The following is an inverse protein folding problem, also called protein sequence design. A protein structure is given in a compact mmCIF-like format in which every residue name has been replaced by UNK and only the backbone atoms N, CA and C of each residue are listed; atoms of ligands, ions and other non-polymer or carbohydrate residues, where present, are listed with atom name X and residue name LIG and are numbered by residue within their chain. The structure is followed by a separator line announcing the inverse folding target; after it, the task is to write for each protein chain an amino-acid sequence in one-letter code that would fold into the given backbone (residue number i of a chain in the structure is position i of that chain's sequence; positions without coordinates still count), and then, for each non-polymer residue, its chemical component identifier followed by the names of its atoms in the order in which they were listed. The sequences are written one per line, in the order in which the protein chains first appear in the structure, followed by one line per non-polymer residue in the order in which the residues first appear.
data_IF_616818502139
#
_entry.id   IF_616818502139
#
_cell.length_a   1.000
_cell.length_b   1.000
_cell.length_c   1.000
_cell.angle_alpha   90.00
_cell.angle_beta   90.00
_cell.angle_gamma   90.00
#
_symmetry.space_group_name_H-M   'P 1'
#
loop_
_entity.id
_entity.type
_entity.pdbx_description
1 polymer ?
#
# COMPACT_ATOMS: atom_id res chain seq x y z
N UNK A 1 -33.26 -47.85 -7.76
CA UNK A 1 -32.86 -46.88 -7.24
C UNK A 1 -32.41 -46.01 -7.46
N UNK A 2 -32.94 -44.33 -7.18
CA UNK A 2 -32.25 -43.14 -7.97
C UNK A 2 -30.75 -43.46 -7.13
N UNK A 3 -29.88 -42.71 -8.64
CA UNK A 3 -28.33 -42.19 -8.08
C UNK A 3 -27.76 -41.73 -6.56
N UNK A 4 -28.41 -40.89 -6.28
CA UNK A 4 -28.79 -39.91 -5.20
C UNK A 4 -28.63 -40.53 -3.98
N UNK A 5 -30.08 -41.76 -3.64
CA UNK A 5 -29.94 -42.70 -3.02
C UNK A 5 -29.12 -43.53 -2.50
N UNK A 6 -28.47 -43.93 -3.67
CA UNK A 6 -27.03 -44.41 -3.56
C UNK A 6 -25.71 -44.01 -2.87
N UNK A 7 -25.43 -42.77 -3.47
CA UNK A 7 -24.23 -42.27 -3.29
C UNK A 7 -24.77 -41.62 -1.86
N UNK A 8 -25.71 -41.28 -1.21
CA UNK A 8 -26.02 -40.53 0.33
C UNK A 8 -25.61 -42.11 1.11
N UNK A 9 -26.28 -43.32 0.62
CA UNK A 9 -26.29 -44.41 1.86
C UNK A 9 -24.60 -44.79 1.27
N UNK A 10 -24.26 -45.07 0.63
CA UNK A 10 -22.67 -45.32 0.51
C UNK A 10 -21.64 -44.18 1.45
N UNK A 11 -21.83 -42.80 1.42
CA UNK A 11 -21.35 -41.82 2.16
C UNK A 11 -21.50 -42.05 3.90
N UNK A 12 -22.45 -42.28 4.10
CA UNK A 12 -22.65 -42.51 5.63
C UNK A 12 -21.97 -43.97 6.23
N UNK A 13 -21.83 -45.14 5.09
CA UNK A 13 -21.20 -46.45 5.39
C UNK A 13 -20.00 -46.26 5.62
N UNK A 14 -19.03 -45.56 4.64
CA UNK A 14 -17.75 -45.75 4.41
C UNK A 14 -17.09 -44.45 5.49
N UNK A 15 -17.17 -44.07 6.70
CA UNK A 15 -17.47 -42.55 7.91
C UNK A 15 -16.14 -42.15 7.72
N UNK A 16 -14.96 -43.16 7.29
CA UNK A 16 -13.53 -42.38 7.60
C UNK A 16 -13.27 -41.97 6.51
N UNK A 17 -13.67 -42.88 5.47
CA UNK A 17 -12.99 -42.02 3.97
C UNK A 17 -13.98 -40.86 3.49
N UNK A 18 -15.02 -40.86 3.85
CA UNK A 18 -15.68 -39.73 3.56
C UNK A 18 -14.91 -38.42 4.78
N UNK A 19 -14.67 -38.69 5.79
CA UNK A 19 -14.05 -37.81 7.01
C UNK A 19 -12.70 -37.05 6.20
N UNK A 20 -11.73 -37.76 5.53
CA UNK A 20 -10.83 -37.47 4.83
C UNK A 20 -11.13 -36.63 3.90
N UNK A 21 -12.14 -36.96 3.00
CA UNK A 21 -12.16 -36.31 1.70
C UNK A 21 -12.96 -35.01 2.09
N UNK A 22 -14.02 -34.84 3.15
CA UNK A 22 -14.18 -33.85 3.74
C UNK A 22 -13.06 -33.05 4.11
N UNK A 23 -12.79 -33.56 4.89
CA UNK A 23 -11.27 -32.60 5.53
C UNK A 23 -10.76 -31.80 4.51
N UNK A 24 -9.77 -32.93 3.46
CA UNK A 24 -9.30 -31.94 2.54
C UNK A 24 -9.86 -31.37 1.70
N UNK A 25 -11.47 -31.20 1.16
CA UNK A 25 -12.20 -30.29 0.50
C UNK A 25 -12.39 -29.04 1.61
N UNK A 26 -12.87 -29.42 2.87
CA UNK A 26 -13.06 -28.54 3.71
C UNK A 26 -11.10 -26.93 3.89
N UNK A 27 -10.19 -28.10 4.21
CA UNK A 27 -8.65 -27.11 3.85
C UNK A 27 -9.05 -26.32 2.52
N UNK A 28 -9.18 -27.02 1.46
CA UNK A 28 -9.01 -26.40 0.46
C UNK A 28 -9.69 -25.76 -0.02
N UNK A 29 -11.20 -25.12 0.19
CA UNK A 29 -11.72 -24.32 0.23
C UNK A 29 -11.59 -23.35 1.02
N UNK A 30 -11.18 -23.29 2.31
CA UNK A 30 -11.06 -22.87 3.07
C UNK A 30 -9.68 -21.38 2.92
N UNK A 31 -8.81 -22.30 2.13
CA UNK A 31 -7.41 -21.79 1.80
C UNK A 31 -7.84 -20.74 0.74
N UNK A 32 -8.50 -21.49 -0.29
CA UNK A 32 -8.90 -20.54 -1.33
C UNK A 32 -9.01 -19.12 -1.03
N UNK A 33 -10.55 -19.65 -0.32
CA UNK A 33 -11.85 -18.61 0.40
C UNK A 33 -10.70 -17.54 0.94
N UNK A 34 -9.71 -17.69 1.75
CA UNK A 34 -8.82 -17.09 2.52
C UNK A 34 -8.05 -15.99 1.66
N UNK A 35 -7.69 -16.60 0.68
CA UNK A 35 -6.67 -16.23 -0.38
C UNK A 35 -7.83 -14.69 -0.99
N UNK A 36 -8.62 -15.26 -1.57
CA UNK A 36 -9.50 -14.29 -2.31
C UNK A 36 -9.83 -12.96 -1.35
N UNK A 37 -10.47 -13.25 0.02
CA UNK A 37 -10.63 -12.68 0.75
C UNK A 37 -9.94 -11.35 1.46
N UNK A 38 -8.30 -12.00 1.54
CA UNK A 38 -7.17 -11.31 1.65
C UNK A 38 -6.98 -10.29 0.77
N UNK A 39 -7.12 -10.95 -0.99
CA UNK A 39 -6.87 -10.39 -1.71
C UNK A 39 -7.86 -8.97 -1.66
N UNK A 40 -9.27 -9.14 -1.93
CA UNK A 40 -10.34 -8.10 -1.68
C UNK A 40 -10.01 -7.17 -0.14
N UNK A 41 -9.51 -7.37 0.57
CA UNK A 41 -9.31 -6.83 1.54
C UNK A 41 -8.30 -5.90 1.03
N UNK A 42 -6.98 -6.18 0.62
CA UNK A 42 -5.91 -5.77 -0.02
C UNK A 42 -6.30 -4.18 -1.55
N UNK A 43 -7.49 -5.07 -2.23
CA UNK A 43 -7.77 -3.99 -2.99
C UNK A 43 -8.80 -2.61 -1.95
N UNK A 44 -9.86 -3.41 -1.27
CA UNK A 44 -10.06 -1.89 -0.22
C UNK A 44 -9.24 -1.20 0.39
N UNK A 45 -8.10 -1.64 0.74
CA UNK A 45 -7.20 -0.82 1.82
C UNK A 45 -6.31 -0.09 0.63
N UNK A 46 -6.12 -0.58 -0.58
CA UNK A 46 -5.77 0.41 -1.35
C UNK A 46 -6.43 1.68 -2.06
N UNK A 47 -7.61 0.93 -2.16
CA UNK A 47 -8.24 2.28 -2.87
C UNK A 47 -8.69 2.80 -1.53
N UNK A 48 -8.72 2.81 -0.65
CA UNK A 48 -8.94 4.00 0.43
C UNK A 48 -7.89 4.84 0.81
N UNK A 49 -6.58 3.93 0.85
CA UNK A 49 -5.19 4.71 0.81
C UNK A 49 -5.03 5.77 -0.08
N UNK A 50 -4.95 4.85 -1.35
CA UNK A 50 -4.85 5.70 -2.38
C UNK A 50 -6.28 6.58 -3.02
N UNK A 51 -7.47 6.57 -2.11
CA UNK A 51 -8.21 7.63 -2.79
C UNK A 51 -8.16 8.88 -3.10
N UNK A 52 -7.15 9.57 -2.51
CA UNK A 52 -6.76 10.69 -2.18
C UNK A 52 -5.12 11.21 -3.31
N UNK A 53 -4.77 10.09 -3.24
CA UNK A 53 -3.38 10.01 -3.64
C UNK A 53 -3.36 9.84 -5.62
N UNK A 54 -4.43 8.79 -5.69
CA UNK A 54 -4.67 8.60 -7.59
C UNK A 54 -5.14 9.52 -8.19
N UNK A 55 -6.14 10.63 -7.58
CA UNK A 55 -6.64 11.87 -8.01
C UNK A 55 -5.96 12.77 -8.21
N UNK A 56 -4.69 12.62 -8.33
CA UNK A 56 -3.70 13.73 -8.29
C UNK A 56 -2.39 13.54 -9.10
N UNK A 57 -1.75 14.44 -9.51
CA UNK A 57 -0.38 14.58 -9.73
C UNK A 57 0.95 15.59 -9.85
N UNK A 58 1.86 15.74 -9.66
CA UNK A 58 2.78 16.02 -9.27
C UNK A 58 3.78 16.94 -10.76
N UNK A 59 3.81 17.94 -10.33
CA UNK A 59 4.99 18.72 -10.47
C UNK A 59 6.06 18.38 -10.48
N UNK A 60 7.24 17.92 -10.79
CA UNK A 60 8.90 17.67 -10.11
C UNK A 60 9.75 18.72 -11.66
N UNK A 61 10.91 18.95 -11.19
CA UNK A 61 12.03 19.47 -12.37
C UNK A 61 12.47 18.08 -13.07
N UNK A 62 12.69 18.42 -14.19
CA UNK A 62 12.84 17.06 -14.82
C UNK A 62 15.03 17.29 -14.36
N UNK A 63 15.56 16.85 -13.39
CA UNK A 63 16.93 16.54 -13.17
C UNK A 63 17.74 16.23 -14.31
N UNK A 64 17.11 15.72 -15.08
CA UNK A 64 18.11 15.13 -16.03
C UNK A 64 19.01 16.62 -16.95
N UNK A 65 17.94 17.43 -16.76
CA UNK A 65 18.10 18.99 -17.82
C UNK A 65 17.84 20.15 -16.73
N UNK A 66 17.57 20.04 -15.50
CA UNK A 66 16.84 21.05 -14.50
C UNK A 66 17.70 20.32 -13.13
N UNK A 67 18.90 21.06 -12.93
CA UNK A 67 19.49 21.01 -11.94
C UNK A 67 18.64 21.42 -10.09
N UNK A 68 17.69 22.01 -10.87
CA UNK A 68 17.02 22.70 -9.44
C UNK A 68 18.18 23.62 -8.98
N UNK A 69 17.99 24.34 -7.52
CA UNK A 69 18.23 25.06 -6.69
C UNK A 69 19.84 25.10 -6.21
N UNK A 70 20.99 25.40 -5.75
CA UNK A 70 22.07 25.59 -5.29
C UNK A 70 21.92 24.26 -4.23
N UNK A 71 21.54 24.33 -3.43
CA UNK A 71 21.23 22.91 -3.01
C UNK A 71 20.45 21.65 -3.03
N UNK A 72 19.86 21.93 -4.43
CA UNK A 72 19.25 20.26 -4.83
C UNK A 72 18.07 20.35 -4.77
N UNK A 73 17.22 21.65 -4.45
CA UNK A 73 15.98 22.04 -4.07
C UNK A 73 15.37 21.71 -5.67
N UNK A 74 14.09 21.58 -5.65
CA UNK A 74 13.05 21.91 -7.49
C UNK A 74 13.21 23.48 -7.45
N UNK A 75 12.75 23.72 -8.64
CA UNK A 75 13.12 25.35 -8.98
C UNK A 75 12.09 25.48 -9.89
N UNK A 76 10.56 24.94 -9.72
CA UNK A 76 9.24 25.11 -10.32
C UNK A 76 8.96 27.03 -10.47
N UNK A 77 8.63 27.66 -11.46
CA UNK A 77 7.91 28.87 -11.41
C UNK A 77 6.96 29.35 -11.49
N UNK A 78 6.02 29.68 -9.89
CA UNK A 78 5.01 30.10 -9.70
C UNK A 78 3.93 30.25 -10.99
N UNK A 79 4.68 30.92 -12.02
CA UNK A 79 3.75 31.64 -13.24
C UNK A 79 2.89 30.13 -14.06
N UNK A 80 3.70 29.08 -13.78
CA UNK A 80 3.59 27.66 -14.48
C UNK A 80 2.67 26.97 -13.64
N UNK A 81 2.66 26.89 -11.83
CA UNK A 81 1.65 26.30 -11.38
C UNK A 81 0.33 26.95 -11.72
N UNK A 82 0.28 28.32 -11.62
CA UNK A 82 -1.07 29.09 -11.74
C UNK A 82 -1.57 29.29 -13.30
N UNK A 83 -0.78 28.58 -14.09
CA UNK A 83 -1.29 28.02 -15.48
C UNK A 83 -1.93 26.96 -15.53
N UNK A 84 -1.49 25.88 -14.54
CA UNK A 84 -1.48 24.39 -14.64
C UNK A 84 -3.38 24.61 -13.91
N UNK A 85 -3.34 25.43 -12.74
CA UNK A 85 -5.00 25.55 -11.65
C UNK A 85 -5.72 25.80 -12.31
N UNK A 86 -5.48 26.33 -13.32
CA UNK A 86 -6.77 26.97 -14.06
C UNK A 86 -7.53 26.15 -15.49
N UNK A 87 -7.01 24.51 -15.54
CA UNK A 87 -7.14 23.40 -16.34
C UNK A 87 -8.45 22.80 -15.96
N UNK A 88 -9.21 22.96 -16.95
CA UNK A 88 -10.46 22.33 -16.64
C UNK A 88 -10.23 20.96 -16.30
N UNK A 89 -10.93 20.63 -15.27
CA UNK A 89 -10.68 19.03 -14.66
C UNK A 89 -9.78 19.57 -13.42
N UNK A 90 -8.89 20.12 -12.95
CA UNK A 90 -8.58 20.00 -11.60
C UNK A 90 -9.47 21.21 -10.33
N UNK A 91 -9.44 20.40 -9.34
CA UNK A 91 -10.38 20.72 -7.89
C UNK A 91 -9.83 21.66 -7.29
N UNK A 92 -8.09 21.53 -7.16
CA UNK A 92 -7.47 21.69 -5.73
C UNK A 92 -5.88 21.65 -6.31
N UNK A 93 -4.92 22.42 -5.60
CA UNK A 93 -3.60 21.95 -5.56
C UNK A 93 -2.95 22.62 -4.47
N UNK A 94 -1.76 22.03 -4.35
CA UNK A 94 -0.44 22.70 -3.40
C UNK A 94 0.41 22.66 -3.93
N UNK A 95 1.46 23.64 -3.47
CA UNK A 95 2.85 23.90 -4.00
C UNK A 95 3.49 24.38 -2.63
N UNK A 96 5.00 23.71 -2.79
CA UNK A 96 5.62 23.82 -1.72
C UNK A 96 6.87 24.29 -2.04
N UNK A 97 7.40 25.45 -0.91
CA UNK A 97 8.64 26.53 -0.89
C UNK A 97 9.66 25.86 0.00
N UNK A 98 10.47 24.89 -0.07
CA UNK A 98 11.80 25.12 0.97
C UNK A 98 12.71 26.15 1.08
N UNK A 99 12.92 26.77 2.14
CA UNK A 99 13.79 27.80 2.55
C UNK A 99 14.43 27.19 3.65
N UNK A 100 15.67 27.62 4.40
CA UNK A 100 15.68 27.43 5.36
C UNK A 100 15.84 28.77 6.15
N UNK A 101 15.60 28.82 7.58
CA UNK A 101 15.59 29.97 8.47
C UNK A 101 16.04 29.95 9.91
N UNK A 102 16.84 30.79 10.71
CA UNK A 102 17.16 30.60 11.84
C UNK A 102 16.45 31.35 12.66
N UNK A 103 15.93 30.26 13.67
CA UNK A 103 15.07 30.68 15.02
C UNK A 103 15.52 31.56 16.46
N UNK A 104 14.96 32.89 15.73
CA UNK A 104 15.76 33.95 17.11
C UNK A 104 15.31 33.72 18.64
N UNK A 105 15.89 33.67 19.55
CA UNK A 105 15.79 33.76 20.65
C UNK A 105 15.40 32.31 21.40
N UNK A 106 15.53 31.39 20.41
CA UNK A 106 14.78 30.01 21.00
C UNK A 106 15.68 28.99 20.41
N UNK A 107 15.84 27.77 21.32
CA UNK A 107 16.60 27.03 21.00
C UNK A 107 15.83 25.55 20.47
N UNK A 108 16.60 25.57 18.99
CA UNK A 108 16.40 24.12 18.47
C UNK A 108 16.60 22.60 19.72
N UNK A 109 15.69 21.72 18.86
CA UNK A 109 16.06 20.36 19.91
C UNK A 109 17.31 19.67 19.40
N UNK A 110 18.02 19.00 20.26
CA UNK A 110 19.39 18.73 20.12
C UNK A 110 19.47 17.35 19.39
N UNK A 111 20.70 16.95 18.57
CA UNK A 111 20.92 16.02 17.79
C UNK A 111 21.75 15.17 18.82
N UNK A 112 20.60 13.60 19.24
CA UNK A 112 21.31 12.70 20.22
C UNK A 112 21.93 11.45 19.23
N UNK A 113 22.70 10.62 19.71
CA UNK A 113 23.31 9.68 19.35
C UNK A 113 24.69 9.97 18.55
N UNK A 114 25.86 9.04 18.06
CA UNK A 114 26.66 9.09 17.44
C UNK A 114 27.07 10.02 16.58
N UNK A 115 26.19 10.46 15.95
CA UNK A 115 26.48 11.90 14.62
C UNK A 115 26.16 13.28 15.49
N UNK A 116 25.87 12.99 17.43
CA UNK A 116 26.05 14.82 17.96
C UNK A 116 26.94 15.10 18.29
N UNK A 117 28.39 14.48 18.22
CA UNK A 117 29.47 14.77 18.23
C UNK A 117 30.38 15.36 16.93
N UNK A 118 29.71 14.74 15.86
CA UNK A 118 30.60 15.13 14.61
C UNK A 118 30.07 16.56 13.96
N UNK A 119 29.83 17.41 14.44
CA UNK A 119 29.66 18.95 13.45
C UNK A 119 30.51 19.49 14.11
N UNK A 120 30.98 20.12 12.83
CA UNK A 120 32.32 21.04 13.02
C UNK A 120 32.04 22.86 13.54
N UNK A 121 32.81 23.48 14.62
CA UNK A 121 32.33 24.48 14.97
C UNK A 121 31.76 25.60 13.95
N UNK A 122 32.58 25.48 12.62
CA UNK A 122 32.09 26.30 12.00
C UNK A 122 30.46 25.77 11.36
N UNK A 123 30.16 24.83 10.98
CA UNK A 123 28.92 24.66 10.77
C UNK A 123 27.97 25.13 11.64
N UNK A 124 28.31 24.98 13.55
CA UNK A 124 27.94 25.23 14.44
C UNK A 124 27.18 26.39 14.26
N UNK A 125 28.54 27.42 13.88
CA UNK A 125 27.71 29.12 14.07
C UNK A 125 26.85 29.36 13.02
N UNK A 126 27.54 28.71 11.67
CA UNK A 126 26.28 28.77 10.53
C UNK A 126 25.17 28.57 10.08
N UNK A 127 24.97 27.36 11.19
CA UNK A 127 23.37 26.73 11.09
C UNK A 127 22.84 25.96 12.40
N UNK A 128 23.70 26.63 13.90
CA UNK A 128 23.31 25.65 14.56
C UNK A 128 21.61 26.37 15.32
N UNK A 129 21.26 27.47 14.42
CA UNK A 129 19.88 27.41 14.66
C UNK A 129 19.04 28.04 13.78
N UNK A 130 19.58 27.02 12.31
CA UNK A 130 18.79 26.64 11.06
C UNK A 130 17.53 25.59 11.36
N UNK A 131 16.57 26.03 10.99
CA UNK A 131 15.68 25.06 10.80
C UNK A 131 15.32 25.02 9.20
N UNK A 132 14.90 23.99 8.53
CA UNK A 132 14.04 23.58 7.43
C UNK A 132 12.75 24.27 7.75
N UNK A 133 11.88 24.79 6.31
CA UNK A 133 11.04 25.76 6.86
C UNK A 133 10.50 24.76 5.36
N UNK A 134 9.07 24.41 5.25
CA UNK A 134 8.46 24.25 4.12
C UNK A 134 7.47 25.24 4.24
N UNK A 135 7.30 26.24 2.76
CA UNK A 135 6.28 27.40 2.82
C UNK A 135 4.91 26.45 1.91
N UNK A 136 3.69 26.32 2.55
CA UNK A 136 2.86 25.26 1.70
C UNK A 136 1.50 26.40 1.54
N UNK A 137 0.96 26.22 0.99
CA UNK A 137 -0.68 26.60 0.68
C UNK A 137 -1.86 25.83 1.43
N UNK A 138 -1.30 24.17 1.25
CA UNK A 138 -2.42 23.92 2.53
C UNK A 138 -1.66 22.80 3.47
N UNK A 139 -1.28 22.81 4.30
CA UNK A 139 -0.61 21.84 5.11
C UNK A 139 -0.99 20.07 5.50
N UNK A 140 -2.51 20.26 4.69
CA UNK A 140 -3.31 19.26 5.57
C UNK A 140 -3.08 18.10 4.36
N UNK A 141 -2.59 18.72 2.90
CA UNK A 141 -1.86 17.77 1.97
C UNK A 141 -0.63 17.72 1.94
N UNK A 142 0.39 17.98 2.73
CA UNK A 142 1.71 17.84 2.81
C UNK A 142 2.08 16.23 2.87
N UNK A 143 3.21 15.50 2.29
CA UNK A 143 2.67 14.14 1.62
C UNK A 143 3.19 13.70 3.16
N UNK A 144 4.08 14.16 3.78
CA UNK A 144 4.25 13.50 5.15
C UNK A 144 3.08 13.77 6.11
N UNK A 145 2.15 14.53 6.23
CA UNK A 145 1.06 13.92 6.42
C UNK A 145 -0.22 13.01 5.88
N UNK A 146 -0.08 13.22 4.76
CA UNK A 146 -0.87 12.18 3.79
C UNK A 146 -0.21 10.88 4.40
N UNK A 147 1.05 10.52 4.25
CA UNK A 147 1.75 9.30 5.00
C UNK A 147 1.58 9.09 6.32
N UNK A 148 1.17 10.14 7.14
CA UNK A 148 0.91 9.65 8.55
C UNK A 148 2.39 9.57 9.17
N UNK A 149 3.12 9.89 8.66
CA UNK A 149 4.35 10.54 9.20
C UNK A 149 4.51 11.73 10.23
N UNK A 150 3.96 12.50 9.87
CA UNK A 150 3.39 13.96 10.82
C UNK A 150 1.78 13.58 10.76
N UNK A 151 1.53 14.14 12.30
CA UNK A 151 0.07 13.87 12.84
C UNK A 151 -0.17 15.50 13.59
N UNK A 152 -1.21 15.65 13.04
CA UNK A 152 -1.67 17.33 13.92
C UNK A 152 -1.77 17.01 15.54
N UNK A 153 -1.46 17.44 16.30
CA UNK A 153 -1.56 17.30 17.83
C UNK A 153 -2.70 18.19 18.05
N UNK A 154 -2.34 19.54 17.56
CA UNK A 154 -2.65 20.45 18.21
C UNK A 154 -3.14 21.54 17.36
N UNK A 155 -4.49 22.72 17.55
CA UNK A 155 -4.54 23.34 16.26
C UNK A 155 -5.30 22.98 15.18
N UNK A 156 -4.57 23.76 13.95
CA UNK A 156 -5.34 23.46 12.67
C UNK A 156 -4.28 23.47 12.11
N UNK A 157 -4.35 23.20 10.93
CA UNK A 157 -3.56 23.43 9.81
C UNK A 157 -3.66 24.49 9.13
N UNK A 158 -2.37 24.52 8.20
CA UNK A 158 -2.44 25.69 7.22
C UNK A 158 -4.04 26.30 6.22
N UNK A 159 -3.74 27.34 5.44
CA UNK A 159 -4.77 27.69 4.70
C UNK A 159 -3.93 28.62 4.01
N UNK A 160 -4.73 28.70 2.55
CA UNK A 160 -4.05 29.75 1.45
C UNK A 160 -4.31 31.07 1.93
N UNK A 161 -5.34 31.34 2.49
CA UNK A 161 -5.02 32.16 3.40
C UNK A 161 -4.04 32.90 4.71
N UNK A 162 -3.51 31.99 4.97
CA UNK A 162 -2.64 32.39 6.23
C UNK A 162 -1.77 33.02 5.65
N UNK A 163 -1.29 33.92 6.46
CA UNK A 163 0.24 34.61 6.50
C UNK A 163 0.82 35.12 7.92
N UNK A 164 1.85 34.49 7.50
CA UNK A 164 3.03 34.69 8.66
C UNK A 164 2.33 34.01 9.93
N UNK A 165 2.09 32.70 9.37
CA UNK A 165 1.35 31.51 10.16
C UNK A 165 2.54 30.39 9.99
N UNK A 166 2.73 29.36 11.36
CA UNK A 166 3.24 28.13 10.97
C UNK A 166 2.89 27.21 11.88
N UNK A 167 3.03 26.01 11.40
CA UNK A 167 3.28 25.22 12.33
C UNK A 167 4.37 24.33 12.39
N UNK A 168 4.36 24.13 14.48
CA UNK A 168 6.06 23.52 14.76
C UNK A 168 5.66 22.42 15.35
N UNK A 169 6.86 21.56 15.36
CA UNK A 169 7.00 20.28 16.53
C UNK A 169 6.61 20.12 17.73
N UNK A 170 5.89 19.82 18.07
CA UNK A 170 5.27 19.66 19.44
C UNK A 170 6.45 19.75 20.85
N UNK A 171 7.40 19.04 20.55
CA UNK A 171 9.10 19.09 21.32
C UNK A 171 9.66 20.05 21.05
N UNK A 172 9.62 20.65 19.67
CA UNK A 172 10.30 22.24 19.60
C UNK A 172 9.60 23.32 21.29
N UNK A 173 8.03 22.93 20.86
CA UNK A 173 7.62 23.81 21.46
C UNK A 173 7.29 24.05 22.90
N UNK A 174 7.40 22.27 23.19
CA UNK A 174 7.78 21.79 24.76
C UNK A 174 9.20 22.71 24.80
N UNK A 175 10.14 22.60 24.56
CA UNK A 175 11.61 22.89 24.61
C UNK A 175 12.17 24.35 25.02
N UNK A 176 11.16 25.48 24.29
CA UNK A 176 11.30 26.83 24.50
C UNK A 176 9.69 27.11 24.92
N UNK A 177 8.73 26.01 25.84
CA UNK A 177 7.27 26.69 26.62
C UNK A 177 6.51 27.58 25.28
N UNK A 178 6.15 27.30 23.91
CA UNK A 178 5.66 27.75 23.22
C UNK A 178 4.00 27.56 23.07
N UNK A 179 3.32 28.02 23.13
CA UNK A 179 1.99 27.91 22.92
C UNK A 179 1.31 28.40 21.45
N UNK A 180 0.37 27.95 21.27
CA UNK A 180 -0.27 27.99 20.11
C UNK A 180 -0.73 29.43 20.23
N UNK A 181 -0.54 30.52 19.51
CA UNK A 181 -0.84 31.68 19.83
C UNK A 181 0.35 32.80 20.14
N UNK A 182 1.02 31.74 20.33
CA UNK A 182 2.24 32.55 20.77
C UNK A 182 3.12 32.91 19.21
N UNK A 183 4.03 34.04 19.29
CA UNK A 183 4.64 34.67 18.33
C UNK A 183 5.88 34.80 18.11
N UNK A 184 7.07 34.26 17.33
CA UNK A 184 8.37 34.27 17.65
C UNK A 184 8.77 34.42 15.71
N UNK A 185 10.18 34.81 15.89
CA UNK A 185 11.13 35.56 14.62
C UNK A 185 11.87 34.74 14.21
N UNK A 186 11.80 34.62 12.71
CA UNK A 186 12.53 33.51 12.20
C UNK A 186 13.55 34.70 11.31
N UNK A 187 14.40 34.31 11.37
CA UNK A 187 15.34 35.82 10.38
C UNK A 187 16.01 34.00 9.34
N UNK A 188 15.82 35.06 7.81
CA UNK A 188 16.95 34.35 6.95
C UNK A 188 18.45 34.02 7.11
N UNK A 189 18.44 32.50 7.02
CA UNK A 189 19.61 31.99 7.17
C UNK A 189 20.79 32.61 5.20
N UNK A 190 21.86 33.26 5.97
CA UNK A 190 23.09 33.99 5.25
C UNK A 190 23.32 32.93 4.20
N UNK A 191 24.04 31.93 4.66
CA UNK A 191 24.63 30.53 4.40
C UNK A 191 23.97 29.76 3.70
N UNK A 192 22.63 29.41 3.70
CA UNK A 192 22.03 28.80 2.99
C UNK A 192 21.92 29.26 1.52
N UNK A 193 22.48 28.40 0.54
CA UNK A 193 22.93 28.01 -0.54
C UNK A 193 22.06 28.54 -1.67
N UNK A 194 20.48 28.21 -1.34
CA UNK A 194 19.45 28.57 -2.02
C UNK A 194 18.77 30.07 -1.33
N UNK A 195 19.41 30.58 -0.60
CA UNK A 195 19.31 31.59 -0.58
C UNK A 195 20.05 32.96 -1.18
N UNK A 196 19.93 32.96 -2.55
CA UNK A 196 20.27 33.29 -3.96
C UNK A 196 20.10 35.14 -4.47
N UNK A 197 19.01 35.18 -3.80
CA UNK A 197 18.62 36.69 -2.97
C UNK A 197 19.72 37.44 -2.55
N UNK A 198 20.27 36.54 -1.35
CA UNK A 198 21.44 37.01 -0.26
C UNK A 198 19.95 38.04 0.56
N UNK A 199 18.82 37.57 1.37
CA UNK A 199 18.16 37.70 2.08
C UNK A 199 18.58 37.91 3.03
N UNK A 200 17.88 38.77 4.17
CA UNK A 200 18.58 38.78 5.60
C UNK A 200 17.51 39.72 5.96
N UNK A 201 16.39 39.00 6.15
CA UNK A 201 14.84 39.29 6.79
C UNK A 201 14.90 38.70 7.69
N UNK A 202 13.98 39.28 8.31
CA UNK A 202 13.66 38.67 10.26
C UNK A 202 11.83 39.46 10.09
N UNK A 203 11.25 37.74 9.75
CA UNK A 203 10.04 38.01 10.01
C UNK A 203 9.33 36.79 11.14
N UNK A 204 7.90 37.75 11.77
CA UNK A 204 7.48 37.65 12.77
C UNK A 204 6.41 36.83 12.61
N UNK A 205 6.36 35.34 13.24
CA UNK A 205 5.16 34.37 12.59
C UNK A 205 5.00 33.93 13.89
N UNK A 206 3.16 33.60 13.96
CA UNK A 206 2.14 33.33 14.90
C UNK A 206 2.29 31.85 14.67
N UNK A 207 2.08 30.87 16.01
CA UNK A 207 1.74 29.54 16.03
C UNK A 207 0.27 28.93 15.59
N UNK A 208 0.15 28.54 14.81
CA UNK A 208 -1.24 27.73 14.19
C UNK A 208 -2.27 26.87 15.04
N UNK A 209 -0.72 25.80 15.17
CA UNK A 209 -0.89 24.30 15.47
C UNK A 209 0.64 23.71 15.95
N UNK A 210 0.59 22.72 16.57
CA UNK A 210 1.70 21.46 16.55
C UNK A 210 1.27 20.32 15.99
N UNK A 211 2.55 19.68 15.63
CA UNK A 211 2.55 18.22 14.99
C UNK A 211 3.25 17.58 15.79
N UNK A 212 3.35 16.07 15.37
CA UNK A 212 4.27 15.36 16.06
C UNK A 212 5.21 14.47 14.80
N UNK A 213 5.70 13.45 15.13
CA UNK A 213 6.58 12.41 14.22
C UNK A 213 7.93 12.21 14.67
N UNK A 214 8.36 11.17 14.16
CA UNK A 214 10.21 10.95 14.43
C UNK A 214 10.75 10.35 13.27
N UNK A 215 11.85 11.15 13.03
CA UNK A 215 12.62 10.39 12.15
C UNK A 215 13.02 8.99 11.99
N UNK A 216 13.08 8.06 11.29
CA UNK A 216 13.06 6.55 11.30
C UNK A 216 14.46 6.76 11.13
N UNK A 217 15.35 7.06 10.68
CA UNK A 217 16.51 7.07 10.47
C UNK A 217 17.50 8.18 11.31
N UNK A 218 18.31 7.60 11.79
CA UNK A 218 19.79 8.47 12.09
C UNK A 218 19.86 10.15 11.32
N UNK A 219 19.53 11.53 11.63
CA UNK A 219 20.24 12.16 10.96
C UNK A 219 21.49 12.73 11.18
N UNK A 220 22.29 13.58 10.00
CA UNK A 220 23.35 13.85 10.27
C UNK A 220 23.35 15.56 11.08
N UNK A 221 22.48 15.99 11.14
CA UNK A 221 22.42 17.41 11.09
C UNK A 221 20.98 17.64 11.80
N UNK A 222 20.97 19.01 12.79
CA UNK A 222 19.85 19.44 13.83
C UNK A 222 18.81 19.63 12.93
N UNK A 223 19.24 20.38 11.93
CA UNK A 223 18.19 21.01 11.26
C UNK A 223 17.56 20.08 10.10
N UNK A 224 17.52 18.61 10.20
CA UNK A 224 17.09 17.52 9.22
C UNK A 224 16.23 16.87 10.54
N UNK A 225 16.05 17.05 11.76
CA UNK A 225 14.81 16.61 12.75
C UNK A 225 13.88 17.18 12.59
N UNK A 226 13.35 16.16 12.59
CA UNK A 226 11.48 16.19 12.27
C UNK A 226 11.13 17.22 13.60
N UNK A 227 11.88 17.18 14.61
CA UNK A 227 11.56 18.24 15.97
C UNK A 227 11.72 19.60 15.43
N UNK A 228 12.54 19.76 14.57
CA UNK A 228 12.72 21.36 14.03
C UNK A 228 12.37 21.70 12.88
N UNK A 229 11.74 21.06 12.50
CA UNK A 229 11.08 21.32 11.06
C UNK A 229 9.92 22.44 11.25
N UNK A 230 9.86 22.98 10.40
CA UNK A 230 8.58 24.24 10.65
C UNK A 230 7.86 23.88 9.18
N UNK A 231 6.24 24.18 9.36
CA UNK A 231 5.63 24.03 8.39
C UNK A 231 4.84 25.64 8.25
N UNK A 232 5.48 26.25 7.26
CA UNK A 232 4.73 27.83 7.35
C UNK A 232 3.89 28.31 6.15
N UNK A 233 3.05 29.01 6.29
CA UNK A 233 2.17 29.73 4.94
C UNK A 233 3.47 30.47 3.92
N UNK A 234 2.98 30.47 2.39
CA UNK A 234 3.70 30.75 0.97
C UNK A 234 4.47 32.24 1.68
N UNK A 235 3.74 33.12 2.18
CA UNK A 235 3.99 33.98 2.35
C UNK A 235 5.13 34.65 2.97
N UNK A 236 5.31 33.44 4.35
CA UNK A 236 6.40 33.63 5.21
C UNK A 236 7.50 33.07 4.75
N UNK A 237 7.42 32.09 3.73
CA UNK A 237 8.81 31.71 3.18
C UNK A 237 8.98 32.67 2.18
N UNK A 238 8.30 32.71 0.96
CA UNK A 238 8.47 34.19 0.08
C UNK A 238 9.33 35.06 0.76
N UNK A 239 8.71 35.74 2.32
CA UNK A 239 9.32 36.82 2.72
C UNK A 239 10.87 36.38 2.95
N UNK A 240 11.00 35.70 3.52
CA UNK A 240 12.59 35.15 4.00
C UNK A 240 13.68 34.84 3.12
N UNK A 241 13.18 34.49 1.85
CA UNK A 241 14.16 34.35 0.84
C UNK A 241 14.15 35.78 -0.36
N UNK A 242 13.23 36.65 -0.04
CA UNK A 242 13.13 38.02 -0.60
C UNK A 242 12.55 37.85 -2.17
N UNK A 243 11.54 36.83 -2.60
CA UNK A 243 10.89 36.19 -3.76
C UNK A 243 9.88 37.49 -3.99
N UNK A 244 9.97 37.83 -5.31
CA UNK A 244 8.21 38.75 -5.60
C UNK A 244 7.72 37.39 -6.39
N UNK A 245 6.02 37.86 -6.62
CA UNK A 245 5.14 36.64 -7.23
C UNK A 245 5.77 36.60 -8.70
N UNK A 246 7.02 37.35 -8.96
CA UNK A 246 7.56 37.10 -10.89
C UNK A 246 8.58 36.33 -10.73
N UNK A 247 9.45 36.30 -9.60
CA UNK A 247 10.40 35.44 -9.71
C UNK A 247 10.39 34.07 -8.71
N UNK A 248 9.17 34.30 -8.07
CA UNK A 248 8.92 32.60 -6.71
C UNK A 248 9.53 31.81 -7.31
N UNK A 249 9.76 30.98 -6.92
CA UNK A 249 9.73 29.37 -7.14
C UNK A 249 10.00 27.85 -6.11
N UNK A 250 9.07 26.95 -6.38
CA UNK A 250 8.90 26.13 -6.12
C UNK A 250 9.46 24.97 -5.72
N UNK A 251 9.57 24.02 -4.83
CA UNK A 251 10.50 22.94 -4.49
C UNK A 251 9.85 21.77 -5.88
N UNK A 252 8.22 21.41 -5.28
CA UNK A 252 7.18 21.17 -5.94
C UNK A 252 5.96 21.46 -5.85
N UNK A 253 4.63 21.23 -6.55
CA UNK A 253 3.64 20.99 -6.97
C UNK A 253 2.46 20.18 -7.54
N UNK A 254 1.56 19.93 -6.28
CA UNK A 254 1.01 18.62 -6.82
C UNK A 254 -0.56 19.09 -7.06
N UNK A 255 -1.66 18.41 -7.83
CA UNK A 255 -2.79 19.10 -8.70
C UNK A 255 -3.40 17.81 -8.29
N UNK A 256 -4.38 17.81 -7.83
CA UNK A 256 -6.18 17.48 -7.28
C UNK A 256 -7.49 17.22 -8.61
N UNK A 257 -7.49 16.66 -9.14
CA UNK A 257 -8.78 15.98 -9.77
C UNK A 257 -9.91 16.31 -9.57
N UNK A 258 -10.94 16.89 -10.14
CA UNK A 258 -12.31 16.50 -9.66
C UNK A 258 -12.61 15.11 -9.82
N UNK A 259 -14.04 14.54 -9.00
CA UNK A 259 -14.22 13.56 -8.89
C UNK A 259 -15.07 13.21 -9.86
N UNK A 260 -14.68 11.85 -10.63
CA UNK A 260 -15.38 11.57 -11.90
C UNK A 260 -14.60 11.60 -13.28
N UNK A 261 -13.66 12.50 -13.04
CA UNK A 261 -12.59 13.02 -13.97
C UNK A 261 -11.64 12.53 -14.24
N UNK A 262 -11.12 11.89 -15.75
CA UNK A 262 -9.58 10.72 -15.60
C UNK A 262 -8.57 11.85 -15.73
N UNK A 263 -7.45 11.00 -14.35
CA UNK A 263 -6.27 11.61 -14.48
C UNK A 263 -5.63 11.91 -15.51
N UNK A 264 -5.53 10.84 -16.16
CA UNK A 264 -4.86 10.91 -17.90
C UNK A 264 -5.08 11.80 -18.72
N UNK A 265 -6.64 11.63 -19.14
CA UNK A 265 -7.25 12.55 -19.77
C UNK A 265 -6.82 14.31 -19.04
N UNK A 266 -7.12 14.52 -17.89
CA UNK A 266 -6.31 15.99 -17.10
C UNK A 266 -4.80 16.14 -17.40
N UNK A 267 -4.21 15.19 -17.38
CA UNK A 267 -2.75 15.24 -17.57
C UNK A 267 -2.53 15.39 -18.95
N UNK A 268 -3.49 14.92 -19.99
CA UNK A 268 -2.51 15.08 -21.46
C UNK A 268 -3.14 16.36 -21.69
N UNK A 269 -4.26 17.00 -20.89
CA UNK A 269 -4.78 18.62 -21.21
C UNK A 269 -3.48 19.78 -20.78
N UNK A 270 -3.20 19.09 -19.48
CA UNK A 270 -1.79 20.45 -18.77
C UNK A 270 -0.70 20.59 -19.69
N UNK A 271 -0.27 18.86 -19.89
CA UNK A 271 0.88 19.14 -21.37
C UNK A 271 0.51 19.98 -22.58
N UNK A 272 -0.26 19.93 -22.75
CA UNK A 272 -0.75 20.97 -24.11
C UNK A 272 -0.62 22.44 -24.08
N UNK A 273 -0.59 22.88 -21.94
CA UNK A 273 -0.20 23.97 -22.14
C UNK A 273 1.49 24.95 -22.25
N UNK A 274 1.30 25.93 -22.51
CA UNK A 274 2.28 26.95 -23.11
C UNK A 274 3.79 27.44 -21.52
N UNK A 275 4.09 25.77 -21.57
CA UNK A 275 4.96 25.08 -20.58
C UNK A 275 6.24 24.58 -21.40
N UNK A 276 7.38 25.08 -20.93
CA UNK A 276 8.83 23.99 -20.60
C UNK A 276 8.74 22.22 -20.09
N UNK A 277 8.01 21.81 -21.00
CA UNK A 277 8.13 20.58 -20.34
C UNK A 277 9.35 19.66 -20.33
N UNK A 278 10.21 20.20 -21.08
CA UNK A 278 11.65 19.83 -21.15
C UNK A 278 12.16 20.03 -19.56
N UNK A 279 11.75 21.14 -18.84
CA UNK A 279 12.61 21.54 -17.15
C UNK A 279 11.53 20.66 -16.58
N UNK A 280 10.73 20.34 -17.02
CA UNK A 280 10.10 19.44 -15.70
C UNK A 280 9.07 18.52 -15.74
N UNK A 281 9.07 17.30 -15.28
CA UNK A 281 8.55 15.97 -15.18
C UNK A 281 6.85 16.12 -14.86
N UNK A 282 5.98 15.61 -15.10
CA UNK A 282 4.01 15.38 -14.33
C UNK A 282 4.14 13.91 -14.17
N UNK A 283 4.19 13.64 -13.10
CA UNK A 283 4.44 12.27 -12.24
C UNK A 283 2.72 12.06 -11.71
N UNK A 284 2.21 10.64 -11.59
CA UNK A 284 0.94 10.86 -10.81
C UNK A 284 1.63 10.49 -9.71
N UNK A 285 0.59 11.15 -8.81
CA UNK A 285 1.19 11.01 -7.35
C UNK A 285 1.18 9.88 -6.50
N UNK A 286 0.82 8.31 -7.23
CA UNK A 286 0.90 7.66 -6.50
C UNK A 286 2.42 6.78 -6.88
N UNK A 287 2.97 7.48 -7.83
CA UNK A 287 4.46 7.40 -7.95
C UNK A 287 5.58 7.86 -6.78
N UNK A 288 4.99 8.72 -6.07
CA UNK A 288 6.03 9.10 -4.77
C UNK A 288 5.68 8.16 -3.83
N UNK A 289 4.94 6.81 -3.82
CA UNK A 289 4.85 6.03 -2.66
C UNK A 289 5.15 4.39 -3.33
N UNK A 290 6.15 4.50 -3.95
CA UNK A 290 6.80 3.30 -4.16
C UNK A 290 6.90 2.02 -3.52
N UNK A 291 6.89 2.33 -1.92
CA UNK A 291 6.61 1.28 -0.73
C UNK A 291 5.28 0.26 -0.72
N UNK A 292 4.26 1.79 -0.71
CA UNK A 292 3.13 1.33 -0.59
C UNK A 292 2.76 0.69 -1.95
N UNK A 293 3.14 0.67 -3.44
CA UNK A 293 2.93 0.25 -4.39
C UNK A 293 3.23 -1.60 -3.98
N UNK A 294 4.76 -1.73 -3.80
CA UNK A 294 5.41 -2.83 -3.58
C UNK A 294 4.82 -3.74 -2.27
N UNK A 295 4.42 -2.61 -1.25
CA UNK A 295 3.50 -3.56 -0.37
C UNK A 295 1.96 -4.25 -0.83
N UNK A 296 1.56 -3.63 -1.47
CA UNK A 296 0.57 -3.93 -2.15
C UNK A 296 0.72 -5.62 -3.29
N UNK A 297 1.78 -5.40 -4.01
CA UNK A 297 2.12 -6.07 -4.78
C UNK A 297 2.71 -7.56 -4.19
N UNK A 298 3.13 -7.21 -2.90
CA UNK A 298 3.67 -8.09 -2.15
C UNK A 298 2.73 -9.33 -1.31
N UNK A 299 1.78 -8.51 -1.19
CA UNK A 299 0.42 -8.83 -0.48
C UNK A 299 -0.39 -9.66 -1.58
N UNK A 300 -0.61 -9.05 -2.49
CA UNK A 300 -1.32 -9.69 -3.90
C UNK A 300 -0.43 -11.06 -3.87
N UNK A 301 0.76 -10.82 -4.42
CA UNK A 301 1.60 -12.42 -4.75
C UNK A 301 1.08 -13.51 -3.79
N UNK A 302 1.19 -13.32 -2.17
CA UNK A 302 1.25 -14.37 -1.65
C UNK A 302 -0.65 -14.38 -1.42
N UNK A 303 -1.15 -13.73 -1.56
CA UNK A 303 -2.75 -14.56 -1.64
C UNK A 303 -3.08 -15.00 -3.20
N UNK A 304 -2.16 -14.65 -3.87
CA UNK A 304 -2.74 -15.95 -5.04
C UNK A 304 -2.15 -16.81 -4.98
N UNK A 305 -0.84 -16.97 -4.70
CA UNK A 305 -0.18 -18.23 -4.07
C UNK A 305 -1.15 -18.90 -3.09
N UNK A 306 -1.47 -18.80 -2.30
CA UNK A 306 -2.50 -19.34 -1.28
C UNK A 306 -3.66 -19.34 -2.24
N UNK A 307 -4.40 -19.09 -3.26
CA UNK A 307 -5.39 -19.31 -3.95
C UNK A 307 -4.87 -20.08 -4.77
N UNK A 308 -4.40 -20.31 -5.62
CA UNK A 308 -3.70 -21.28 -6.81
C UNK A 308 -2.72 -22.43 -6.44
N UNK A 309 -2.26 -22.14 -4.87
CA UNK A 309 -1.21 -22.73 -4.61
C UNK A 309 -2.77 -24.05 -3.86
N UNK A 310 -3.59 -23.99 -3.14
CA UNK A 310 -4.45 -24.55 -2.61
C UNK A 310 -5.32 -25.29 -3.59
N UNK A 311 -5.55 -24.67 -4.49
CA UNK A 311 -6.30 -25.70 -5.69
C UNK A 311 -5.51 -26.64 -5.99
N UNK A 312 -4.21 -25.83 -5.98
CA UNK A 312 -3.34 -27.11 -7.33
C UNK A 312 -3.10 -28.14 -6.67
N UNK A 313 -2.70 -28.25 -5.25
CA UNK A 313 -2.30 -29.21 -4.04
C UNK A 313 -3.13 -29.97 -3.83
N UNK A 314 -4.46 -29.19 -3.64
CA UNK A 314 -5.82 -30.27 -3.09
C UNK A 314 -6.13 -30.89 -4.09
N UNK A 315 -6.05 -30.31 -5.60
CA UNK A 315 -6.53 -31.23 -6.32
C UNK A 315 -5.96 -32.73 -6.33
N UNK A 316 -4.59 -32.14 -6.23
CA UNK A 316 -3.47 -33.72 -6.74
C UNK A 316 -3.94 -34.80 -5.27
N UNK A 317 -4.12 -34.05 -4.23
CA UNK A 317 -4.24 -35.19 -2.65
C UNK A 317 -5.69 -35.21 -2.84
N UNK A 318 -6.52 -34.94 -3.70
CA UNK A 318 -7.88 -35.52 -3.87
C UNK A 318 -7.72 -36.09 -4.79
N UNK A 319 -7.13 -36.46 -5.91
CA UNK A 319 -6.91 -37.31 -6.97
C UNK A 319 -6.78 -38.57 -6.93
N UNK A 320 -5.18 -38.36 -5.35
CA UNK A 320 -4.28 -39.56 -5.23
C UNK A 320 -5.42 -40.19 -4.20
N UNK A 321 -6.51 -39.37 -3.66
CA UNK A 321 -7.32 -40.31 -2.46
C UNK A 321 -8.34 -41.09 -3.25
N UNK A 322 -8.96 -40.38 -4.34
CA UNK A 322 -10.31 -40.83 -5.02
C UNK A 322 -9.52 -42.03 -5.98
N UNK A 323 -8.22 -42.00 -6.18
CA UNK A 323 -7.33 -42.94 -6.71
C UNK A 323 -7.47 -44.63 -6.34
N UNK A 324 -6.70 -43.86 -4.91
CA UNK A 324 -6.82 -45.17 -3.88
C UNK A 324 -8.64 -45.42 -3.71
N UNK A 325 -9.50 -44.67 -3.13
CA UNK A 325 -10.51 -45.20 -2.76
C UNK A 325 -10.85 -45.85 -3.96
N UNK A 326 -11.59 -45.09 -5.44
CA UNK A 326 -12.29 -46.03 -6.60
C UNK A 326 -11.38 -47.21 -6.86
N UNK A 327 -10.19 -47.83 -6.73
CA UNK A 327 -9.50 -48.56 -6.60
C UNK A 327 -10.19 -50.04 -6.01
N UNK A 328 -10.02 -49.13 -4.29
CA UNK A 328 -10.70 -50.53 -3.62
C UNK A 328 -12.22 -50.69 -3.81
N UNK A 329 -12.81 -50.53 -5.35
CA UNK A 329 -14.36 -50.36 -5.28
C UNK A 329 -13.98 -51.86 -6.66
N UNK A 330 -13.25 -52.15 -6.80
CA UNK A 330 -12.88 -52.59 -8.43
C UNK A 330 -14.16 -53.55 -9.16
N UNK A 331 -14.21 -54.43 -7.70
CA UNK A 331 -15.29 -55.65 -7.69
C UNK A 331 -16.46 -54.86 -7.98
N UNK A 332 -16.98 -54.08 -7.10
CA UNK A 332 -18.24 -53.44 -6.98
C UNK A 332 -18.67 -52.85 -8.66
N UNK A 333 -17.15 -51.97 -9.35
CA UNK A 333 -17.64 -51.50 -10.84
C UNK A 333 -17.61 -52.92 -11.62
N UNK A 334 -17.32 -54.03 -11.28
CA UNK A 334 -16.88 -55.03 -12.08
C UNK A 334 -18.36 -55.61 -12.33
N UNK A 335 -19.26 -55.45 -11.16
CA UNK A 335 -20.32 -56.02 -11.01
C UNK A 335 -21.36 -55.22 -11.52
N UNK A 336 -21.16 -53.57 -11.44
CA UNK A 336 -22.16 -52.74 -12.24
C UNK A 336 -22.09 -52.50 -13.80
N UNK A 337 -20.81 -52.96 -14.07
CA UNK A 337 -20.49 -52.77 -15.88
C UNK A 337 -21.01 -54.30 -16.20
N UNK A 338 -20.83 -55.67 -15.82
CA UNK A 338 -21.20 -56.62 -16.17
C UNK A 338 -22.94 -57.06 -15.85
N UNK A 339 -23.91 -55.96 -14.96
CA UNK A 339 -24.98 -56.08 -15.59
C UNK A 339 -25.63 -54.97 -16.24
N UNK A 340 -24.63 -54.29 -17.24
CA UNK A 340 -24.76 -53.38 -18.15
C UNK A 340 -25.38 -52.13 -18.21
N UNK A 341 -24.58 -51.79 -16.61
CA UNK A 341 -24.54 -50.33 -16.19
C UNK A 341 -23.42 -49.37 -16.81
N UNK A 342 -23.94 -48.26 -17.69
CA UNK A 342 -22.89 -47.17 -18.44
C UNK A 342 -22.11 -46.72 -17.73
N UNK A 343 -21.03 -46.80 -18.33
CA UNK A 343 -19.67 -45.99 -17.43
C UNK A 343 -19.49 -44.87 -17.49
N UNK A 344 -20.55 -44.14 -18.28
CA UNK A 344 -20.85 -42.82 -17.53
C UNK A 344 -21.92 -42.72 -16.20
N UNK A 345 -22.91 -43.39 -16.29
CA UNK A 345 -23.84 -43.83 -15.12
C UNK A 345 -22.87 -44.12 -13.78
N UNK A 346 -21.71 -44.86 -13.63
CA UNK A 346 -20.67 -45.28 -13.24
C UNK A 346 -19.70 -43.93 -12.23
N UNK A 347 -19.78 -43.16 -13.49
CA UNK A 347 -18.85 -42.06 -13.21
C UNK A 347 -19.44 -40.59 -12.72
N UNK A 348 -21.00 -40.75 -12.96
CA UNK A 348 -22.24 -39.94 -12.36
C UNK A 348 -22.21 -40.40 -10.65
N UNK A 349 -22.08 -41.54 -10.54
CA UNK A 349 -22.68 -41.83 -9.26
C UNK A 349 -21.03 -41.78 -8.31
N UNK A 350 -20.06 -41.61 -8.83
CA UNK A 350 -18.98 -41.56 -7.71
C UNK A 350 -18.95 -39.35 -7.70
N UNK A 351 -18.95 -38.87 -9.00
CA UNK A 351 -19.29 -37.79 -8.84
C UNK A 351 -20.02 -36.85 -7.81
N UNK A 352 -21.41 -37.56 -7.84
CA UNK A 352 -22.16 -37.30 -7.17
C UNK A 352 -22.06 -37.41 -5.45
N UNK A 353 -20.97 -38.63 -5.32
CA UNK A 353 -21.13 -39.02 -3.81
C UNK A 353 -19.49 -37.72 -3.33
N UNK A 354 -18.97 -37.21 -4.37
CA UNK A 354 -17.99 -36.46 -3.77
C UNK A 354 -18.64 -35.12 -4.03
N UNK A 355 -19.56 -34.85 -4.84
CA UNK A 355 -20.52 -33.67 -4.78
C UNK A 355 -20.87 -33.16 -3.19
N UNK A 356 -21.88 -34.42 -2.84
CA UNK A 356 -22.59 -34.59 -1.57
C UNK A 356 -21.76 -34.10 -0.43
N UNK A 357 -20.40 -34.52 -0.36
CA UNK A 357 -19.58 -34.43 0.67
C UNK A 357 -19.16 -32.62 0.88
N UNK A 358 -18.58 -32.37 -0.73
CA UNK A 358 -18.47 -30.79 -1.07
C UNK A 358 -19.31 -30.21 -0.25
N UNK A 359 -20.41 -30.53 -0.68
CA UNK A 359 -21.41 -29.84 -0.21
C UNK A 359 -21.43 -28.99 1.23
N UNK A 360 -21.27 -29.98 2.21
CA UNK A 360 -21.02 -29.70 3.57
C UNK A 360 -19.43 -29.16 4.19
N UNK A 361 -18.58 -29.36 2.98
CA UNK A 361 -16.99 -28.93 2.95
C UNK A 361 -17.26 -27.34 2.94
N UNK A 362 -17.90 -27.08 1.95
CA UNK A 362 -17.92 -25.84 1.12
C UNK A 362 -19.13 -24.70 2.61
N UNK A 363 -19.96 -25.12 3.20
CA UNK A 363 -20.86 -24.58 3.97
C UNK A 363 -19.87 -24.90 5.36
N UNK A 364 -18.63 -25.17 6.05
CA UNK A 364 -17.98 -25.69 6.87
C UNK A 364 -17.29 -24.36 6.51
N UNK A 365 -16.25 -24.57 5.17
CA UNK A 365 -15.12 -23.55 5.10
C UNK A 365 -15.53 -22.24 4.73
N UNK A 366 -16.80 -22.11 4.82
CA UNK A 366 -17.23 -20.50 5.07
C UNK A 366 -17.66 -19.88 6.38
N UNK A 367 -17.55 -20.63 7.33
CA UNK A 367 -17.02 -20.56 8.68
C UNK A 367 -16.23 -20.60 9.19
N UNK A 368 -15.63 -21.47 8.75
CA UNK A 368 -14.19 -21.57 9.15
C UNK A 368 -13.07 -20.61 8.62
N UNK A 369 -13.08 -19.99 7.47
CA UNK A 369 -12.63 -19.29 6.25
C UNK A 369 -12.37 -18.24 7.36
N UNK A 370 -13.74 -17.43 7.90
CA UNK A 370 -13.70 -16.64 8.57
C UNK A 370 -12.62 -15.87 9.52
N UNK A 371 -11.89 -17.00 10.52
CA UNK A 371 -11.26 -16.76 11.49
C UNK A 371 -10.75 -16.91 11.04
N UNK A 372 -9.39 -18.12 10.02
CA UNK A 372 -8.61 -18.30 9.24
C UNK A 372 -8.33 -17.55 8.47
N UNK A 373 -9.15 -16.43 7.52
CA UNK A 373 -8.83 -15.55 6.72
C UNK A 373 -8.45 -13.98 7.34
N UNK A 374 -8.86 -13.95 8.54
CA UNK A 374 -8.31 -13.17 9.67
C UNK A 374 -6.93 -12.83 10.18
N UNK A 375 -7.03 -14.54 10.85
CA UNK A 375 -5.26 -14.77 11.16
C UNK A 375 -4.59 -14.88 9.96
N UNK A 376 -4.11 -15.31 8.47
CA UNK A 376 -3.40 -15.28 7.72
C UNK A 376 -3.05 -14.17 7.05
N UNK A 377 -4.23 -12.90 6.95
CA UNK A 377 -3.69 -11.90 6.24
C UNK A 377 -3.17 -11.09 7.47
N UNK A 378 -3.63 -10.93 8.94
CA UNK A 378 -2.26 -10.39 9.71
C UNK A 378 -1.28 -10.80 10.04
N UNK A 379 -1.03 -11.83 9.38
CA UNK A 379 0.28 -12.94 9.47
C UNK A 379 0.89 -12.60 8.45
N UNK A 380 0.24 -12.39 6.50
CA UNK A 380 0.81 -11.51 5.66
C UNK A 380 1.40 -10.54 5.90
N UNK A 381 0.30 -9.35 6.57
CA UNK A 381 0.67 -7.90 6.49
C UNK A 381 1.92 -7.57 7.21
N UNK A 382 2.05 -8.80 8.64
CA UNK A 382 3.06 -8.68 9.94
C UNK A 382 4.52 -8.96 8.76
N UNK A 383 4.72 -10.00 7.93
CA UNK A 383 5.44 -10.87 7.35
C UNK A 383 6.13 -9.34 6.08
N UNK A 384 5.16 -8.99 5.43
CA UNK A 384 5.91 -8.10 4.24
C UNK A 384 5.65 -6.97 5.04
N UNK A 385 5.14 -6.26 5.71
CA UNK A 385 6.00 -5.24 6.70
C UNK A 385 7.30 -4.76 6.98
N UNK A 386 7.22 -6.06 7.81
CA UNK A 386 8.81 -6.32 8.37
C UNK A 386 10.23 -6.95 7.17
N UNK A 387 9.52 -7.35 6.10
CA UNK A 387 10.16 -7.44 4.84
C UNK A 387 10.95 -6.01 4.22
N UNK A 388 9.22 -5.58 3.58
CA UNK A 388 9.68 -4.32 3.16
C UNK A 388 10.73 -3.37 4.36
N UNK A 389 10.46 -3.34 5.52
CA UNK A 389 11.27 -2.84 6.99
C UNK A 389 12.76 -2.83 6.70
N UNK A 390 12.80 -4.31 6.30
CA UNK A 390 14.58 -4.50 6.25
C UNK A 390 15.11 -4.64 4.92
N UNK A 391 14.56 -4.10 4.34
CA UNK A 391 15.00 -3.85 2.63
C UNK A 391 15.08 -2.40 2.21
N UNK A 392 14.10 -1.32 3.32
CA UNK A 392 14.22 -0.03 3.06
C UNK A 392 15.84 0.21 4.57
N UNK A 393 15.72 -0.24 5.10
CA UNK A 393 17.06 -0.34 6.43
C UNK A 393 18.34 -0.83 6.02
N UNK A 394 17.95 -1.71 4.78
CA UNK A 394 19.71 -2.28 4.02
C UNK A 394 19.55 -1.01 2.59
N UNK A 395 19.06 -0.34 2.30
CA UNK A 395 18.93 0.56 1.28
C UNK A 395 19.73 1.55 1.09
N UNK A 396 19.22 2.06 2.58
CA UNK A 396 19.49 2.93 3.40
C UNK A 396 21.00 3.34 2.73
N UNK A 397 21.92 2.95 2.97
CA UNK A 397 23.59 3.07 2.78
C UNK A 397 24.10 3.76 2.09
N UNK A 398 23.01 3.82 0.60
CA UNK A 398 23.80 4.85 -0.49
C UNK A 398 23.16 5.82 -1.06
N UNK A 399 21.86 6.49 -0.63
CA UNK A 399 21.36 7.00 -1.41
C UNK A 399 22.31 9.02 -0.47
N UNK A 400 23.28 9.34 -1.43
CA UNK A 400 24.24 10.49 -1.33
C UNK A 400 22.89 11.29 -1.52
N UNK A 401 22.43 12.15 -1.18
CA UNK A 401 21.61 13.52 -1.43
C UNK A 401 20.14 13.46 -1.67
N UNK A 402 19.74 12.50 -1.21
CA UNK A 402 17.99 12.45 -0.89
C UNK A 402 17.79 12.97 0.71
N UNK A 403 17.62 13.49 1.30
CA UNK A 403 18.07 14.14 2.72
C UNK A 403 16.38 13.84 3.44
N UNK A 404 15.72 14.49 4.77
CA UNK A 404 14.47 14.10 5.07
C UNK A 404 13.37 13.33 4.32
N UNK A 405 13.17 14.42 2.74
CA UNK A 405 12.25 14.29 1.98
C UNK A 405 11.86 12.91 1.91
N UNK A 406 12.87 12.27 1.62
CA UNK A 406 12.50 10.54 1.19
C UNK A 406 11.55 9.51 1.95
N UNK A 407 11.80 10.11 3.61
CA UNK A 407 10.83 9.65 4.48
C UNK A 407 9.23 9.75 4.21
N UNK A 408 8.77 10.64 3.83
CA UNK A 408 7.59 11.38 3.86
C UNK A 408 6.74 10.30 2.73
N UNK A 409 7.09 9.65 2.03
CA UNK A 409 6.59 8.62 0.50
C UNK A 409 7.00 7.32 1.55
N UNK A 410 7.09 6.38 2.46
CA UNK A 410 7.39 5.67 2.98
C UNK A 410 6.21 4.71 3.29
N UNK A 411 4.72 5.02 2.97
CA UNK A 411 3.67 4.54 3.71
C UNK A 411 3.48 3.09 3.06
N UNK A 412 3.28 2.47 4.41
CA UNK A 412 2.76 0.98 3.86
C UNK A 412 1.02 0.71 4.24
N UNK A 413 0.55 -0.45 3.83
CA UNK A 413 -0.63 -1.17 4.59
C UNK A 413 -0.70 -1.15 5.58
N UNK A 414 -1.06 -0.70 6.75
CA UNK A 414 -1.39 -1.20 7.83
C UNK A 414 -2.31 -1.92 8.95
N UNK A 415 -3.14 -1.76 8.04
CA UNK A 415 -4.09 -2.89 8.51
C UNK A 415 -5.17 -3.20 7.45
N UNK A 416 -5.66 -4.60 7.54
CA UNK A 416 -6.21 -5.14 6.47
C UNK A 416 -7.65 -5.82 7.06
N UNK A 417 -8.59 -5.23 6.62
CA UNK A 417 -10.09 -5.32 7.24
C UNK A 417 -10.64 -6.62 6.24
N UNK A 418 -9.90 -8.12 6.82
CA UNK A 418 -10.60 -9.36 5.86
C UNK A 418 -11.85 -9.58 6.36
N UNK A 419 -12.36 -9.75 5.63
CA UNK A 419 -13.94 -9.94 5.64
C UNK A 419 -14.40 -11.54 4.73
N UNK A 420 -14.96 -11.98 4.60
CA UNK A 420 -15.98 -13.29 3.80
C UNK A 420 -17.23 -12.54 3.62
N UNK A 421 -17.36 -12.28 2.65
CA UNK A 421 -19.05 -12.10 2.23
C UNK A 421 -19.98 -13.27 1.09
N UNK A 422 -20.58 -13.38 1.00
CA UNK A 422 -21.52 -15.02 0.84
C UNK A 422 -21.18 -14.98 -0.89
N UNK A 423 -20.64 -13.77 -1.50
CA UNK A 423 -20.37 -14.14 -3.03
C UNK A 423 -18.86 -14.23 -3.51
N UNK A 424 -18.06 -14.19 -2.54
CA UNK A 424 -16.74 -14.80 -2.59
C UNK A 424 -16.95 -16.26 -2.26
N UNK A 425 -17.79 -16.84 -1.58
CA UNK A 425 -17.80 -18.42 -1.81
C UNK A 425 -18.24 -19.10 -3.12
N UNK A 426 -18.89 -18.37 -4.04
CA UNK A 426 -19.52 -18.49 -5.48
C UNK A 426 -17.87 -19.02 -6.52
N UNK A 427 -17.16 -18.19 -6.27
CA UNK A 427 -15.94 -18.84 -6.94
C UNK A 427 -15.22 -19.70 -6.59
N UNK A 428 -15.10 -20.06 -5.33
CA UNK A 428 -14.47 -20.95 -4.14
C UNK A 428 -15.62 -22.55 -4.76
N UNK A 429 -16.77 -22.03 -5.10
CA UNK A 429 -17.65 -23.56 -5.16
C UNK A 429 -17.55 -23.74 -6.54
N UNK A 430 -17.58 -22.78 -7.46
CA UNK A 430 -17.09 -23.05 -9.01
C UNK A 430 -16.34 -24.05 -9.51
N UNK A 431 -15.04 -22.85 -8.51
CA UNK A 431 -13.77 -24.35 -8.92
C UNK A 431 -13.55 -25.00 -8.16
N UNK A 432 -13.87 -25.45 -7.05
CA UNK A 432 -13.79 -26.79 -6.31
C UNK A 432 -15.08 -27.77 -6.74
N UNK A 433 -16.02 -27.61 -7.91
CA UNK A 433 -16.46 -28.71 -8.87
C UNK A 433 -15.91 -28.45 -9.88
N UNK A 434 -15.39 -27.99 -10.40
CA UNK A 434 -14.39 -28.03 -11.66
C UNK A 434 -13.05 -29.12 -11.22
N UNK A 435 -12.42 -28.86 -10.06
CA UNK A 435 -11.28 -29.69 -9.81
C UNK A 435 -12.10 -31.06 -9.15
N UNK A 436 -12.88 -31.52 -8.36
CA UNK A 436 -13.92 -32.87 -7.98
C UNK A 436 -13.77 -32.76 -9.77
N UNK A 437 -14.26 -32.82 -10.56
CA UNK A 437 -14.78 -33.46 -11.64
C UNK A 437 -13.45 -33.87 -12.09
N UNK A 438 -12.33 -32.96 -12.34
CA UNK A 438 -11.33 -33.71 -13.07
C UNK A 438 -10.40 -34.36 -12.26
N UNK A 439 -11.08 -34.22 -10.89
CA UNK A 439 -10.36 -35.33 -9.97
C UNK A 439 -11.03 -36.85 -10.35
N UNK A 440 -12.35 -37.24 -10.10
CA UNK A 440 -12.83 -37.71 -10.20
C UNK A 440 -12.51 -38.73 -11.80
N UNK A 441 -12.97 -37.74 -12.53
CA UNK A 441 -12.43 -38.49 -14.21
C UNK A 441 -10.64 -38.68 -14.39
N UNK A 442 -10.06 -38.23 -13.83
CA UNK A 442 -8.50 -38.82 -13.81
C UNK A 442 -8.52 -40.29 -12.80
N UNK A 443 -9.24 -40.17 -11.63
CA UNK A 443 -9.32 -41.61 -10.83
C UNK A 443 -10.04 -42.62 -11.54
N UNK A 444 -10.96 -42.27 -11.88
CA UNK A 444 -11.67 -43.39 -12.02
C UNK A 444 -11.40 -43.92 -13.98
N UNK A 445 -10.62 -43.31 -14.57
CA UNK A 445 -10.24 -43.52 -16.44
C UNK A 445 -9.87 -44.55 -16.21
N UNK A 446 -8.59 -45.19 -15.31
CA UNK A 446 -7.99 -46.62 -15.76
C UNK A 446 -8.95 -47.81 -15.53
N UNK A 447 -9.57 -47.75 -14.63
CA UNK A 447 -10.76 -48.49 -14.17
C UNK A 447 -11.81 -48.80 -15.27
N UNK A 448 -12.61 -47.49 -15.45
CA UNK A 448 -13.54 -47.62 -16.33
C UNK A 448 -13.15 -48.23 -18.06
N UNK A 449 -11.73 -47.90 -17.92
CA UNK A 449 -11.08 -48.56 -19.60
C UNK A 449 -11.26 -50.01 -19.39
N UNK A 450 -11.08 -50.43 -18.61
CA UNK A 450 -11.03 -52.13 -18.05
C UNK A 450 -12.12 -52.86 -18.29
N UNK A 451 -12.20 -53.87 -19.16
CA UNK A 451 -13.36 -55.06 -19.13
C UNK A 451 -14.23 -55.54 -17.83
N UNK A 452 -15.11 -55.61 -17.96
CA UNK A 452 -15.46 -56.50 -16.65
C UNK A 452 -15.20 -57.38 -16.06
N UNK A 453 -14.86 -58.63 -17.17
CA UNK A 453 -13.63 -59.72 -16.63
C UNK A 453 -12.38 -59.51 -16.20
N UNK A 454 -11.92 -58.55 -16.63
CA UNK A 454 -10.67 -58.42 -15.94
C UNK A 454 -10.50 -57.51 -14.79
N UNK A 455 -12.11 -56.76 -14.20
CA UNK A 455 -11.67 -56.23 -13.13
C UNK A 455 -12.53 -57.25 -12.01
N UNK A 456 -12.88 -58.46 -12.58
CA UNK A 456 -13.30 -59.31 -11.49
C UNK A 456 -12.00 -60.62 -11.53
N UNK A 457 -11.26 -61.11 -12.42
CA UNK A 457 -10.35 -61.98 -12.22
C UNK A 457 -8.94 -61.05 -11.98
N UNK A 458 -8.99 -59.98 -11.61
CA UNK A 458 -7.74 -59.41 -10.92
C UNK A 458 -7.96 -59.83 -8.91
N UNK A 459 -7.88 -61.40 -8.62
CA UNK A 459 -8.13 -61.65 -7.13
C UNK A 459 -6.90 -62.44 -7.27
N UNK A 460 -5.93 -62.00 -7.22
CA UNK A 460 -4.09 -62.70 -6.18
C UNK A 460 -3.72 -61.57 -5.78
#
# INVERSE_FOLDING_TARGET
MSMLKNAITYVLRKKVKTLIIFCVLLCMSTMALSGIAVKKATDNAAKETFKTINSSFSMQINRRVNQGTPRGSGNIKGSDIEKIRKVKGISDYVKRMGVIGDIVNHDLVELTGENAGAISEERKERFGRASLITGINDSSKDDRFVSETFKLKKGRHLKDSDKYKVLIHEDLAKKNKLKIGDKFKIKSNRYDADNINKANETVEVEIVGFFGGKNKKDVTYPQELYENYILSDIETARKLYNYTKDNEIYQDAAFYIKNGESLEKVMSLVKELPIDWKQYDLLKSSNNFPVLQESINAIYRVANILFIGSLIFSGLILTLILFLWINGRRKEIGIMLSIGMEKTKIFGQFLTEILFISLFSFIGSFYLGRVIAKFIGNTILKQVTSSIGRTLAANNGTNLGGGADAEGFNKMITELNVTINPGDMKWVVIMGIIIITIAVAIASYKLLAKRPKELLSDID
#
